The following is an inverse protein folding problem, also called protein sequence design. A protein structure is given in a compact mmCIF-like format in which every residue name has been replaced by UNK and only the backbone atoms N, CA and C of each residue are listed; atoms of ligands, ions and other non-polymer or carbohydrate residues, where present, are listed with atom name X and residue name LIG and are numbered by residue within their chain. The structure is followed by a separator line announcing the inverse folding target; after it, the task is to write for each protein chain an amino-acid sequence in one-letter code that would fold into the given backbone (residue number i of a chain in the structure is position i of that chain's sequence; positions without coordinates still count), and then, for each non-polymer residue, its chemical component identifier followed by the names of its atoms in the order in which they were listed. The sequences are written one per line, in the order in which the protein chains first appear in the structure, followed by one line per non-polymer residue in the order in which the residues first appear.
data_IF_624786984087
#
_entry.id   IF_624786984087
#
_cell.length_a   1.000
_cell.length_b   1.000
_cell.length_c   1.000
_cell.angle_alpha   90.00
_cell.angle_beta   90.00
_cell.angle_gamma   90.00
#
_symmetry.space_group_name_H-M   'P 1'
#
loop_
_entity.id
_entity.type
_entity.pdbx_description
1 polymer ?
#
# COMPACT_ATOMS: atom_id res chain seq x y z
N UNK A 1 -28.72 10.91 -17.49
CA UNK A 1 -27.30 10.54 -17.71
C UNK A 1 -26.84 9.96 -16.14
N UNK A 2 -26.86 8.16 -16.53
CA UNK A 2 -26.51 7.50 -15.63
C UNK A 2 -24.93 7.93 -15.84
N UNK A 3 -24.10 7.65 -14.19
CA UNK A 3 -22.91 7.77 -13.86
C UNK A 3 -22.45 6.90 -14.75
N UNK A 4 -21.26 6.79 -15.08
CA UNK A 4 -20.53 5.69 -15.31
C UNK A 4 -20.06 4.80 -14.13
N UNK A 5 -20.53 3.50 -13.91
CA UNK A 5 -20.73 2.27 -13.46
C UNK A 5 -19.11 2.81 -12.18
N UNK A 6 -19.27 2.41 -11.68
CA UNK A 6 -17.88 2.60 -10.65
C UNK A 6 -17.07 1.47 -10.90
N UNK A 7 -15.56 1.21 -11.55
CA UNK A 7 -14.96 0.33 -11.16
C UNK A 7 -14.66 -0.10 -9.78
N UNK A 8 -15.58 -1.44 -9.61
CA UNK A 8 -15.75 -2.08 -8.02
C UNK A 8 -14.06 -2.24 -7.41
N UNK A 9 -13.34 -1.56 -6.99
CA UNK A 9 -11.88 -1.64 -6.39
C UNK A 9 -12.13 -2.85 -4.86
N UNK A 10 -11.42 -4.24 -5.40
CA UNK A 10 -11.48 -5.00 -4.12
C UNK A 10 -9.67 -5.22 -3.58
N UNK A 11 -9.64 -5.32 -2.05
CA UNK A 11 -8.67 -5.27 -1.25
C UNK A 11 -8.08 -6.36 -1.88
N UNK A 12 -6.71 -6.20 -1.92
CA UNK A 12 -5.45 -6.90 -2.33
C UNK A 12 -5.27 -8.10 -1.46
N UNK A 13 -5.80 -8.03 0.07
CA UNK A 13 -5.68 -8.81 1.03
C UNK A 13 -7.30 -9.72 1.48
N UNK A 14 -8.41 -8.58 1.91
CA UNK A 14 -8.94 -9.79 2.28
C UNK A 14 -10.48 -9.96 0.96
N UNK A 15 -10.56 -9.36 -0.01
CA UNK A 15 -10.92 -9.55 -0.91
C UNK A 15 -12.76 -8.48 -0.98
N UNK A 16 -12.58 -7.89 0.21
CA UNK A 16 -13.55 -6.98 0.44
C UNK A 16 -13.78 -5.89 -0.71
N UNK A 17 -15.09 -5.28 -0.76
CA UNK A 17 -15.00 -4.08 -1.33
C UNK A 17 -14.40 -2.83 -0.45
N UNK A 18 -13.31 -2.06 -1.73
CA UNK A 18 -12.69 -0.98 -0.50
C UNK A 18 -13.27 0.34 -1.12
N UNK A 19 -13.74 1.04 -0.30
CA UNK A 19 -14.60 2.54 -0.78
C UNK A 19 -13.28 3.30 -1.58
N UNK A 20 -14.29 4.69 -2.28
CA UNK A 20 -13.15 5.26 -3.01
C UNK A 20 -11.69 5.77 -2.22
N UNK A 21 -12.24 6.20 -0.55
CA UNK A 21 -11.25 6.86 0.18
C UNK A 21 -10.35 5.33 0.64
N UNK A 22 -10.22 4.62 0.08
CA UNK A 22 -9.44 3.37 0.36
C UNK A 22 -7.64 3.79 -0.08
N UNK A 23 -6.77 3.18 1.15
CA UNK A 23 -5.53 2.97 0.75
C UNK A 23 -5.23 2.41 -0.94
N UNK A 24 -4.50 2.70 -1.67
CA UNK A 24 -4.20 2.75 -2.82
C UNK A 24 -2.47 2.90 -3.11
N UNK A 25 -1.94 1.49 -3.91
CA UNK A 25 -0.36 1.15 -3.74
C UNK A 25 -0.19 1.24 -5.12
N UNK A 26 0.39 2.34 -5.75
CA UNK A 26 0.83 2.22 -7.53
C UNK A 26 2.29 2.05 -7.62
N UNK A 27 2.53 1.06 -8.58
CA UNK A 27 3.30 0.39 -8.97
C UNK A 27 3.40 0.37 -10.69
N UNK A 28 4.26 0.68 -11.57
CA UNK A 28 4.43 0.57 -13.09
C UNK A 28 3.29 0.01 -13.62
N UNK A 29 3.30 -1.57 -13.83
CA UNK A 29 2.12 -1.91 -13.51
C UNK A 29 1.10 -2.28 -13.62
N UNK A 30 0.47 -1.61 -12.46
CA UNK A 30 -0.81 -1.08 -11.87
C UNK A 30 -0.94 -0.92 -10.70
N UNK A 31 -2.37 -1.10 -10.05
CA UNK A 31 -2.80 -0.35 -8.69
C UNK A 31 -3.24 -1.66 -7.49
N UNK A 32 -2.56 -1.47 -6.71
CA UNK A 32 -3.51 -2.64 -5.68
C UNK A 32 -4.32 -1.27 -4.43
N UNK A 33 -5.26 -2.20 -4.31
CA UNK A 33 -6.71 -1.43 -3.07
C UNK A 33 -6.42 -2.43 -1.53
N UNK A 34 -6.72 -1.26 -0.72
CA UNK A 34 -6.91 -1.77 0.40
C UNK A 34 -7.57 -1.00 1.53
N UNK A 35 -8.13 -2.31 1.54
CA UNK A 35 -9.64 -1.46 3.02
C UNK A 35 -8.65 -0.59 4.32
N UNK A 36 -7.71 -0.70 4.86
CA UNK A 36 -7.54 -0.23 6.09
C UNK A 36 -5.47 -0.45 6.11
N UNK A 37 -5.38 0.06 6.72
CA UNK A 37 -3.82 0.16 7.08
C UNK A 37 -3.17 -1.15 7.57
N UNK A 38 -4.06 -1.59 8.38
CA UNK A 38 -3.91 -3.37 8.25
C UNK A 38 -3.45 -4.14 7.44
N UNK A 39 -4.86 -4.45 6.06
CA UNK A 39 -4.98 -4.84 4.94
C UNK A 39 -3.48 -5.17 4.46
N UNK A 40 -2.73 -3.36 4.04
CA UNK A 40 -2.25 -3.28 3.32
C UNK A 40 -0.74 -3.86 3.57
N UNK A 41 -0.59 -3.64 5.90
CA UNK A 41 0.71 -4.44 6.05
C UNK A 41 0.51 -5.55 5.79
N UNK A 42 -0.13 -6.52 5.91
CA UNK A 42 -0.14 -8.18 5.56
C UNK A 42 0.21 -8.47 4.60
N UNK A 43 -0.40 -7.93 3.36
CA UNK A 43 -0.17 -7.88 2.10
C UNK A 43 1.56 -7.45 1.65
N UNK A 44 1.90 -6.09 2.40
CA UNK A 44 3.66 -5.63 1.94
C UNK A 44 3.90 -6.53 2.71
N UNK A 45 3.91 -6.85 4.20
CA UNK A 45 4.81 -8.10 4.70
C UNK A 45 5.23 -9.12 4.04
N UNK A 46 4.08 -10.19 3.49
CA UNK A 46 3.41 -11.41 2.98
C UNK A 46 4.47 -11.08 1.80
N UNK A 47 4.14 -10.14 1.03
CA UNK A 47 5.11 -9.82 -0.67
C UNK A 47 6.28 -10.16 -0.43
N UNK A 48 6.94 -8.86 0.29
CA UNK A 48 8.58 -9.50 0.82
C UNK A 48 8.79 -9.90 1.31
N UNK A 49 8.46 -10.77 2.21
CA UNK A 49 8.94 -12.32 2.55
C UNK A 49 8.04 -13.38 1.81
N UNK A 50 7.80 -13.37 0.64
CA UNK A 50 7.74 -14.55 -0.23
C UNK A 50 8.83 -15.01 -1.00
N UNK A 51 9.15 -16.06 -0.67
CA UNK A 51 10.92 -16.95 -1.62
C UNK A 51 10.43 -17.30 -2.76
N UNK A 52 9.15 -16.92 -3.56
CA UNK A 52 8.94 -16.92 -4.49
C UNK A 52 9.10 -15.55 -5.29
N UNK A 53 9.25 -14.82 -5.46
CA UNK A 53 9.40 -13.29 -5.10
C UNK A 53 10.61 -12.98 -5.73
N UNK A 54 11.60 -12.55 -6.67
CA UNK A 54 13.20 -12.16 -6.67
C UNK A 54 12.94 -11.21 -6.37
N UNK A 55 14.06 -10.68 -5.97
CA UNK A 55 14.66 -9.56 -4.89
C UNK A 55 14.41 -7.66 -5.85
N UNK A 56 14.59 -8.68 -7.20
CA UNK A 56 14.13 -7.39 -8.41
C UNK A 56 12.31 -6.77 -8.16
N UNK A 57 11.87 -8.02 -7.59
CA UNK A 57 10.29 -7.28 -7.32
C UNK A 57 9.95 -6.78 -6.41
N UNK A 58 10.77 -7.28 -5.27
CA UNK A 58 10.68 -6.76 -4.39
C UNK A 58 11.56 -5.28 -4.13
N UNK A 59 12.08 -4.54 -5.04
CA UNK A 59 12.93 -3.36 -5.27
C UNK A 59 12.38 -2.55 -6.26
N UNK A 60 11.04 -3.03 -6.50
CA UNK A 60 10.40 -1.80 -7.11
C UNK A 60 9.92 -0.41 -6.68
N UNK A 61 10.10 0.80 -6.99
CA UNK A 61 9.98 1.67 -6.08
C UNK A 61 7.90 1.43 -6.54
N UNK A 62 7.43 2.47 -5.41
CA UNK A 62 6.00 2.97 -5.31
C UNK A 62 5.09 3.50 -4.47
N UNK A 63 4.17 4.19 -4.86
CA UNK A 63 3.01 5.12 -4.16
C UNK A 63 2.24 4.49 -3.51
N UNK A 64 2.01 4.96 -2.67
CA UNK A 64 1.03 5.07 -1.59
C UNK A 64 0.23 6.43 -1.36
N UNK A 65 -1.15 5.92 -1.83
CA UNK A 65 -2.19 7.54 -1.55
C UNK A 65 -3.13 6.72 -0.62
N UNK A 66 -3.31 7.52 0.45
CA UNK A 66 -3.70 7.30 2.08
C UNK A 66 -5.43 8.10 1.70
N UNK A 67 -6.35 6.82 2.82
CA UNK A 67 -7.12 7.77 2.70
C UNK A 67 -7.76 9.22 2.80
N UNK A 68 -6.49 9.87 3.45
CA UNK A 68 -6.86 11.30 3.35
C UNK A 68 -6.11 12.10 2.54
N UNK A 69 -5.97 11.62 1.18
CA UNK A 69 -5.45 12.01 -0.21
C UNK A 69 -3.49 12.38 0.15
N UNK A 70 -2.94 11.93 1.65
CA UNK A 70 -1.73 11.91 1.66
C UNK A 70 -1.27 11.17 0.58
N UNK A 71 -0.21 11.53 0.22
CA UNK A 71 0.55 10.09 -0.85
C UNK A 71 2.27 10.36 -0.26
N UNK A 72 2.89 9.35 -0.63
CA UNK A 72 4.12 8.75 -0.08
C UNK A 72 4.82 8.02 -1.18
N UNK A 73 5.83 8.33 -1.83
CA UNK A 73 6.98 7.64 -2.97
C UNK A 73 7.37 6.92 -2.05
N UNK A 74 7.82 5.26 -2.07
CA UNK A 74 8.71 4.67 -1.60
C UNK A 74 9.71 4.30 -2.64
N UNK A 75 10.73 4.20 -2.12
CA UNK A 75 12.18 3.09 -3.33
C UNK A 75 12.03 1.81 -3.64
N UNK A 76 11.46 1.15 -2.62
CA UNK A 76 10.77 -0.17 -2.70
C UNK A 76 9.79 -0.91 -1.86
N UNK A 77 10.05 -2.30 -2.51
CA UNK A 77 8.20 -2.66 -1.41
C UNK A 77 8.88 -2.85 -0.07
N UNK A 78 10.18 -3.34 0.42
CA UNK A 78 10.76 -3.65 1.53
C UNK A 78 10.05 -1.96 2.58
N UNK A 79 10.38 -1.19 1.85
CA UNK A 79 10.28 0.32 2.84
C UNK A 79 8.80 0.72 3.03
N UNK A 80 7.76 0.34 1.86
CA UNK A 80 6.69 0.64 1.94
C UNK A 80 6.05 -0.83 3.35
N UNK A 81 6.82 -2.02 3.21
CA UNK A 81 6.44 -2.98 4.33
C UNK A 81 6.73 -2.38 5.31
N UNK A 82 8.10 -2.04 5.79
CA UNK A 82 8.50 -1.59 7.37
C UNK A 82 7.52 -0.34 7.48
N UNK A 83 7.19 0.92 6.74
CA UNK A 83 6.15 1.76 7.06
C UNK A 83 4.79 0.97 7.17
N UNK A 84 4.33 -0.15 6.48
CA UNK A 84 2.83 -0.38 7.16
C UNK A 84 2.80 -0.94 8.15
N UNK A 85 3.60 -2.16 8.56
CA UNK A 85 3.84 -2.42 9.80
C UNK A 85 4.00 -1.38 11.06
N UNK A 86 4.50 -0.54 10.45
CA UNK A 86 5.26 0.86 12.03
C UNK A 86 3.39 1.58 12.04
N UNK A 87 2.73 1.58 10.76
CA UNK A 87 1.30 2.12 10.82
C UNK A 87 0.53 2.02 11.12
N UNK A 88 0.72 0.41 10.76
CA UNK A 88 -0.62 -0.49 11.60
C UNK A 88 -0.41 -1.08 13.10
N UNK A 89 0.46 -1.00 13.53
CA UNK A 89 1.59 -2.26 14.74
C UNK A 89 2.24 -1.63 15.73
N UNK A 90 2.52 -0.19 15.66
CA UNK A 90 3.24 0.00 16.76
C UNK A 90 3.52 1.97 17.03
N UNK A 91 2.47 2.40 16.45
CA UNK A 91 2.43 3.76 16.78
C UNK A 91 3.50 4.65 16.07
N UNK A 92 3.29 5.84 17.15
CA UNK A 92 4.40 7.01 16.41
C UNK A 92 5.67 6.95 16.39
N UNK A 93 6.30 5.69 17.82
CA UNK A 93 7.59 5.87 18.25
C UNK A 93 8.47 4.67 17.19
N UNK A 94 8.00 4.49 16.36
CA UNK A 94 8.51 3.28 14.99
C UNK A 94 9.44 4.35 14.14
N UNK A 95 11.00 4.63 13.85
CA UNK A 95 11.66 5.00 13.07
C UNK A 95 10.75 4.64 11.59
N UNK A 96 10.57 3.48 11.60
CA UNK A 96 9.67 3.17 9.68
C UNK A 96 8.94 3.77 9.54
N UNK A 97 7.86 5.00 10.44
CA UNK A 97 7.13 6.02 10.26
C UNK A 97 7.45 6.97 9.16
N UNK A 98 8.49 7.19 9.41
CA UNK A 98 9.55 8.08 7.62
C UNK A 98 9.69 7.78 6.93
N UNK A 99 9.94 6.25 6.81
CA UNK A 99 10.55 5.62 5.56
C UNK A 99 9.54 6.29 4.77
N UNK A 100 9.87 7.08 3.32
CA UNK A 100 9.11 6.94 1.82
C UNK A 100 9.25 8.40 2.45
N UNK A 101 8.91 9.37 1.15
CA UNK A 101 8.53 10.55 1.19
C UNK A 101 7.48 10.99 0.68
N UNK A 102 6.96 11.81 1.33
CA UNK A 102 5.58 12.92 1.41
C UNK A 102 5.27 13.36 0.05
N UNK A 103 4.57 13.33 -0.89
CA UNK A 103 4.54 13.67 -2.11
C UNK A 103 3.50 15.03 -2.14
N UNK A 104 3.51 16.23 -2.47
CA UNK A 104 2.28 16.45 -2.87
C UNK A 104 1.59 16.69 -4.23
#
# INVERSE_FOLDING_TARGET
MTQPAHKRRICSYDMAEVSPEGYVLAEEQGEMYFCDARCLCLWAVHFVTNPRRSEEQKRIACELTMPSGERRKFTDFIEAAQWSAANALQGDSNPWRENGIKVD
#
